data_IF_633519286409
#
_entry.id   IF_633519286409
#
_cell.length_a   1.000
_cell.length_b   1.000
_cell.length_c   1.000
_cell.angle_alpha   90.00
_cell.angle_beta   90.00
_cell.angle_gamma   90.00
#
_symmetry.space_group_name_H-M   'P 1'
#
loop_
_entity.id
_entity.type
_entity.pdbx_description
1 polymer ?
#
# COMPACT_ATOMS: atom_id res chain seq x y z
N UNK A 1 18.04 -66.99 -29.27
CA UNK A 1 16.39 -66.11 -28.62
C UNK A 1 17.17 -65.56 -27.15
N UNK A 2 17.57 -63.97 -27.48
CA UNK A 2 17.78 -62.79 -26.83
C UNK A 2 16.36 -62.20 -26.33
N UNK A 3 16.06 -62.46 -25.28
CA UNK A 3 14.71 -61.36 -24.67
C UNK A 3 15.01 -60.19 -24.75
N UNK A 4 14.85 -59.26 -25.03
CA UNK A 4 14.97 -57.75 -24.91
C UNK A 4 13.82 -57.43 -23.65
N UNK A 5 14.73 -57.05 -22.27
CA UNK A 5 12.95 -56.30 -21.60
C UNK A 5 13.28 -54.68 -21.83
N UNK A 6 12.27 -54.36 -21.46
CA UNK A 6 11.17 -53.06 -21.57
C UNK A 6 11.97 -52.49 -20.44
N UNK A 7 13.06 -51.85 -20.20
CA UNK A 7 13.80 -50.80 -19.51
C UNK A 7 13.58 -49.40 -19.48
N UNK A 8 12.13 -48.89 -19.10
CA UNK A 8 12.07 -47.34 -19.52
C UNK A 8 10.44 -46.74 -19.17
N UNK A 9 9.61 -47.67 -18.84
CA UNK A 9 8.18 -47.23 -18.58
C UNK A 9 8.05 -46.91 -17.18
N UNK A 10 8.45 -47.25 -16.22
CA UNK A 10 8.27 -47.69 -14.76
C UNK A 10 8.50 -46.36 -13.83
N UNK A 11 9.71 -45.61 -14.55
CA UNK A 11 10.30 -44.89 -14.03
C UNK A 11 10.12 -43.32 -14.64
N UNK A 12 9.12 -43.31 -15.22
CA UNK A 12 8.18 -42.20 -15.98
C UNK A 12 7.08 -42.17 -15.57
N UNK A 13 6.35 -43.10 -15.26
CA UNK A 13 5.22 -42.87 -14.77
C UNK A 13 4.84 -42.69 -13.34
N UNK A 14 6.40 -42.96 -12.43
CA UNK A 14 5.98 -42.70 -10.81
C UNK A 14 6.77 -41.29 -10.80
N UNK A 15 7.63 -40.81 -11.97
CA UNK A 15 7.65 -38.95 -12.20
C UNK A 15 6.72 -38.55 -12.37
N UNK A 16 5.96 -38.82 -12.98
CA UNK A 16 4.37 -38.46 -13.39
C UNK A 16 3.38 -38.14 -12.13
N UNK A 17 3.35 -39.34 -11.20
CA UNK A 17 2.24 -39.34 -10.41
C UNK A 17 2.54 -38.56 -9.45
N UNK A 18 4.06 -38.56 -8.81
CA UNK A 18 4.89 -37.79 -7.57
C UNK A 18 4.67 -36.26 -7.91
N UNK A 19 4.64 -36.39 -9.64
CA UNK A 19 4.13 -34.55 -9.95
C UNK A 19 3.03 -34.41 -9.59
N UNK A 20 2.27 -34.94 -10.42
CA UNK A 20 0.56 -34.92 -10.01
C UNK A 20 0.69 -34.66 -8.46
N UNK A 21 1.01 -35.48 -7.61
CA UNK A 21 0.57 -35.35 -6.34
C UNK A 21 1.04 -33.43 -5.71
N UNK A 22 2.15 -33.83 -6.15
CA UNK A 22 2.95 -32.30 -5.41
C UNK A 22 2.36 -31.10 -5.95
N UNK A 23 1.73 -31.28 -7.40
CA UNK A 23 1.17 -30.13 -8.10
C UNK A 23 -0.23 -30.30 -7.43
N UNK A 24 -1.23 -31.50 -6.75
CA UNK A 24 -2.36 -31.14 -5.83
C UNK A 24 -2.00 -31.02 -4.68
N UNK A 25 -1.21 -31.51 -3.82
CA UNK A 25 -0.69 -30.90 -2.69
C UNK A 25 -0.73 -29.31 -3.16
N UNK A 26 -0.25 -28.44 -4.04
CA UNK A 26 0.28 -27.35 -3.87
C UNK A 26 -0.88 -26.67 -4.27
N UNK A 27 -2.28 -26.77 -4.06
CA UNK A 27 -3.89 -26.06 -4.22
C UNK A 27 -3.58 -24.81 -3.09
N UNK A 28 -2.99 -23.62 -3.88
CA UNK A 28 -2.80 -22.51 -3.27
C UNK A 28 -4.36 -22.25 -2.50
N UNK A 29 -4.43 -22.33 -1.45
CA UNK A 29 -5.76 -21.84 -0.38
C UNK A 29 -6.13 -20.42 -1.22
N UNK A 30 -7.32 -20.51 -2.07
CA UNK A 30 -7.45 -18.67 -2.64
C UNK A 30 -7.61 -18.20 -1.27
N UNK A 31 -7.00 -17.03 -0.84
CA UNK A 31 -7.87 -16.61 0.40
C UNK A 31 -9.31 -15.41 -0.10
N UNK A 32 -9.83 -16.08 0.67
CA UNK A 32 -11.22 -15.10 0.21
C UNK A 32 -11.10 -13.60 1.61
N UNK A 33 -11.44 -12.70 0.52
CA UNK A 33 -11.60 -11.62 0.84
C UNK A 33 -12.94 -10.80 0.97
N UNK A 34 -13.02 -9.92 1.82
CA UNK A 34 -14.94 -8.92 2.06
C UNK A 34 -14.66 -7.94 2.00
N UNK A 35 -14.93 -7.02 1.52
CA UNK A 35 -15.19 -5.85 1.35
C UNK A 35 -16.63 -5.16 1.98
N UNK A 36 -16.81 -4.60 3.24
CA UNK A 36 -17.72 -3.78 3.83
C UNK A 36 -18.20 -2.50 3.61
N UNK A 37 -17.15 -2.07 3.14
CA UNK A 37 -17.52 -0.79 2.55
C UNK A 37 -16.63 -0.33 1.12
N UNK A 38 -17.67 0.63 0.69
CA UNK A 38 -16.96 1.10 -0.74
C UNK A 38 -15.10 1.28 -0.85
N UNK A 39 -14.38 1.59 0.05
CA UNK A 39 -12.87 1.88 0.16
C UNK A 39 -12.25 0.66 0.11
N UNK A 40 -13.36 -0.40 1.12
CA UNK A 40 -12.69 -2.21 1.19
C UNK A 40 -12.85 -2.48 -0.91
N UNK A 41 -14.39 -2.27 -0.85
CA UNK A 41 -13.91 -2.71 -2.46
C UNK A 41 -12.90 -2.29 -3.58
N UNK A 42 -12.79 -0.84 -3.30
CA UNK A 42 -11.59 -0.16 -4.27
C UNK A 42 -10.48 -0.95 -3.78
N UNK A 43 -9.80 -0.81 -2.84
CA UNK A 43 -8.99 -1.51 -2.25
C UNK A 43 -8.89 -3.02 -2.79
N UNK A 44 -9.52 -4.23 -2.68
CA UNK A 44 -9.99 -5.21 -3.23
C UNK A 44 -9.70 -5.45 -4.63
N UNK A 45 -10.21 -3.95 -5.33
CA UNK A 45 -9.99 -4.52 -6.92
C UNK A 45 -8.36 -3.70 -7.33
N UNK A 46 -7.83 -3.35 -6.49
CA UNK A 46 -6.77 -2.40 -6.51
C UNK A 46 -5.87 -3.63 -6.53
N UNK A 47 -5.76 -4.57 -5.53
CA UNK A 47 -5.17 -5.79 -5.14
C UNK A 47 -4.95 -7.25 -6.47
N UNK A 48 -6.59 -6.87 -6.78
CA UNK A 48 -6.35 -8.10 -8.48
C UNK A 48 -6.14 -7.39 -9.89
N UNK A 49 -5.74 -5.99 -9.09
CA UNK A 49 -4.65 -5.61 -10.71
C UNK A 49 -3.17 -5.40 -10.61
N UNK A 50 -3.19 -6.40 -11.35
CA UNK A 50 -1.30 -6.78 -10.55
C UNK A 50 -0.23 -6.40 -11.22
N UNK A 51 -1.12 -5.22 -12.11
CA UNK A 51 -0.22 -3.98 -13.07
C UNK A 51 0.00 -2.84 -11.99
N UNK A 52 -0.85 -2.14 -11.73
CA UNK A 52 -0.71 -0.97 -10.55
C UNK A 52 -0.47 -1.05 -9.42
N UNK A 53 -0.76 -2.45 -8.28
CA UNK A 53 -1.15 -2.21 -7.16
C UNK A 53 -1.36 -1.16 -6.31
N UNK A 54 -2.20 -1.50 -4.71
CA UNK A 54 -2.40 -0.20 -3.66
C UNK A 54 -1.85 0.89 -3.68
N UNK A 55 -1.06 0.65 -4.09
CA UNK A 55 0.30 2.27 -4.69
C UNK A 55 0.89 2.21 -5.80
N UNK A 56 0.52 3.39 -6.46
CA UNK A 56 1.40 3.24 -7.88
C UNK A 56 2.57 4.31 -7.34
N UNK A 57 3.41 3.94 -8.45
CA UNK A 57 5.29 4.59 -8.39
C UNK A 57 4.86 6.01 -8.66
N UNK A 58 3.65 6.72 -9.07
CA UNK A 58 3.61 7.98 -8.82
C UNK A 58 3.30 8.87 -7.78
N UNK A 59 2.46 7.77 -7.10
CA UNK A 59 1.96 8.47 -5.75
C UNK A 59 3.10 7.89 -4.31
N UNK A 60 4.54 8.03 -4.59
CA UNK A 60 5.41 7.57 -3.65
C UNK A 60 5.96 9.05 -4.04
N UNK A 61 5.75 9.92 -3.18
CA UNK A 61 6.21 11.72 -2.85
C UNK A 61 7.81 11.40 -2.58
N UNK A 62 8.64 11.79 -3.12
CA UNK A 62 10.29 12.08 -2.46
C UNK A 62 10.80 13.54 -2.24
N UNK A 63 9.83 14.39 -2.54
CA UNK A 63 9.94 15.81 -2.50
C UNK A 63 8.91 16.30 -1.88
N UNK A 64 8.57 16.07 -0.95
CA UNK A 64 7.35 16.61 0.23
C UNK A 64 7.87 18.10 0.43
N UNK A 65 8.86 18.36 0.62
CA UNK A 65 9.03 19.81 0.56
C UNK A 65 8.57 20.84 -0.24
N UNK A 66 8.42 20.17 -1.64
CA UNK A 66 7.77 21.48 -2.89
C UNK A 66 6.50 21.82 -2.63
N UNK A 67 5.90 20.64 -2.45
CA UNK A 67 4.36 20.76 -1.53
C UNK A 67 4.16 21.35 -0.65
N UNK A 68 5.06 21.31 0.79
CA UNK A 68 4.83 21.89 1.89
C UNK A 68 4.30 23.34 1.56
N UNK A 69 4.88 24.35 0.75
CA UNK A 69 4.60 25.56 1.50
C UNK A 69 3.15 25.92 0.53
N UNK A 70 2.40 25.07 -0.87
CA UNK A 70 1.31 25.37 -0.97
C UNK A 70 0.13 24.49 -0.39
N UNK A 71 0.61 23.58 0.30
CA UNK A 71 -0.64 22.61 1.18
C UNK A 71 -0.41 23.77 2.39
N UNK A 72 0.55 24.24 3.66
CA UNK A 72 0.68 24.77 4.18
C UNK A 72 -0.80 26.20 3.91
N UNK A 73 -0.42 27.41 2.60
CA UNK A 73 -1.01 28.11 2.41
C UNK A 73 -2.65 27.71 2.37
N UNK A 74 -2.71 26.60 1.41
CA UNK A 74 -4.36 25.99 1.53
C UNK A 74 -4.80 25.84 2.90
N UNK A 75 -4.40 25.07 3.78
CA UNK A 75 -4.69 24.91 5.39
C UNK A 75 -4.72 26.17 6.15
N UNK A 76 -4.44 27.11 5.74
CA UNK A 76 -4.01 28.37 6.76
C UNK A 76 -5.05 29.36 6.08
N UNK A 77 -5.82 29.14 4.94
CA UNK A 77 -6.71 29.82 4.74
C UNK A 77 -8.22 29.23 4.88
N UNK A 78 -8.34 27.50 5.03
CA UNK A 78 -9.31 27.14 4.91
C UNK A 78 -9.32 27.29 6.90
N UNK A 79 -8.55 26.77 7.67
CA UNK A 79 -8.39 26.88 9.07
C UNK A 79 -8.42 28.36 9.43
N UNK A 80 -8.35 29.70 8.97
CA UNK A 80 -8.08 30.94 9.41
C UNK A 80 -9.46 31.67 10.44
N UNK A 81 -10.73 31.22 9.29
CA UNK A 81 -12.21 31.41 9.54
C UNK A 81 -12.54 30.49 11.16
N UNK A 82 -11.73 29.53 11.54
CA UNK A 82 -12.21 28.59 12.27
C UNK A 82 -11.54 28.69 13.62
N UNK A 83 -10.20 28.92 13.38
CA UNK A 83 -9.26 29.24 14.62
C UNK A 83 -9.62 30.89 15.00
N UNK A 84 -9.66 32.06 13.99
CA UNK A 84 -10.61 32.99 14.61
C UNK A 84 -11.91 33.00 15.46
N UNK A 85 -12.56 31.91 15.28
CA UNK A 85 -14.15 32.20 16.34
C UNK A 85 -13.72 31.36 17.83
N UNK A 86 -12.59 30.60 17.47
CA UNK A 86 -11.75 29.65 18.50
C UNK A 86 -11.18 30.28 19.88
N UNK A 87 -10.77 31.21 18.79
CA UNK A 87 -9.60 32.24 20.07
C UNK A 87 -10.08 33.57 19.45
N UNK A 88 -11.21 34.27 19.72
CA UNK A 88 -11.27 35.76 19.69
C UNK A 88 -10.70 36.67 20.95
N UNK A 89 -9.96 37.70 20.01
CA UNK A 89 -8.64 38.12 20.69
C UNK A 89 -7.62 38.04 20.26
N UNK A 90 -7.38 36.77 19.67
CA UNK A 90 -5.49 36.68 18.99
C UNK A 90 -5.52 37.83 18.05
N UNK A 91 -4.30 38.20 18.06
CA UNK A 91 -3.59 38.49 16.74
C UNK A 91 -3.69 37.67 15.71
N UNK A 92 -3.42 37.89 14.46
CA UNK A 92 -3.47 37.42 12.97
C UNK A 92 -2.29 36.60 13.51
N UNK A 93 -1.31 36.95 13.85
CA UNK A 93 0.16 36.49 13.69
C UNK A 93 0.17 35.52 14.52
N UNK A 94 -0.06 35.25 15.98
CA UNK A 94 -0.45 34.26 16.94
C UNK A 94 -1.59 32.91 16.54
N UNK A 95 -2.48 33.60 15.60
CA UNK A 95 -3.99 32.51 14.75
C UNK A 95 -2.41 31.73 14.15
N UNK A 96 -2.06 32.49 13.56
CA UNK A 96 -0.88 31.68 11.92
C UNK A 96 0.05 30.96 13.02
N UNK A 97 0.40 30.77 14.09
CA UNK A 97 1.21 30.03 15.06
C UNK A 97 0.78 28.90 14.88
N UNK A 98 -1.11 28.87 15.75
CA UNK A 98 -1.75 28.56 16.22
C UNK A 98 -2.31 26.87 14.97
N UNK A 99 -2.25 27.91 13.70
CA UNK A 99 -2.42 27.33 12.47
C UNK A 99 -1.49 26.34 12.50
N UNK A 100 -0.35 27.02 12.01
CA UNK A 100 0.88 26.29 12.19
C UNK A 100 1.63 24.90 12.71
N UNK A 101 0.79 25.07 13.79
CA UNK A 101 0.92 24.00 15.12
C UNK A 101 0.07 22.79 14.92
N UNK A 102 -1.16 23.36 14.20
CA UNK A 102 -1.83 22.08 13.96
C UNK A 102 -1.89 21.54 12.72
N UNK A 103 -1.06 22.43 11.86
CA UNK A 103 -0.45 21.42 10.28
C UNK A 103 0.58 20.57 10.52
N UNK A 104 1.40 20.76 11.75
CA UNK A 104 2.43 20.04 11.57
C UNK A 104 2.06 18.45 12.33
N UNK A 105 0.48 18.31 12.57
CA UNK A 105 0.35 17.48 13.16
C UNK A 105 -0.97 16.85 11.96
N UNK A 106 -1.14 17.35 11.21
CA UNK A 106 -2.60 16.93 10.32
C UNK A 106 -1.88 16.33 9.15
N UNK A 107 -2.63 15.55 8.88
CA UNK A 107 -2.42 13.94 7.78
C UNK A 107 -2.29 14.95 6.74
N UNK A 108 -2.77 16.57 6.28
CA UNK A 108 -2.56 17.30 5.11
C UNK A 108 -1.05 17.82 4.42
N UNK A 109 -0.28 17.65 6.50
CA UNK A 109 0.99 17.99 5.46
C UNK A 109 2.00 16.98 5.04
N UNK A 110 2.21 16.89 3.82
CA UNK A 110 2.90 16.45 2.96
C UNK A 110 4.04 15.88 3.87
N UNK A 111 4.73 15.82 4.25
CA UNK A 111 5.93 15.45 5.51
C UNK A 111 5.17 14.19 6.12
N UNK A 112 3.63 14.14 6.58
CA UNK A 112 3.53 12.98 7.44
C UNK A 112 2.51 11.87 6.66
N UNK A 113 2.51 12.11 5.38
CA UNK A 113 1.96 11.18 4.58
C UNK A 113 2.60 10.28 4.27
N UNK A 114 2.25 8.68 4.49
CA UNK A 114 2.87 8.08 4.61
C UNK A 114 3.38 6.64 2.99
N UNK A 115 2.90 7.65 2.10
CA UNK A 115 3.87 7.50 0.86
C UNK A 115 5.01 8.21 0.70
N UNK A 116 5.43 9.22 1.45
CA UNK A 116 6.96 9.75 1.64
C UNK A 116 7.95 8.68 1.77
N UNK A 117 8.89 8.92 0.54
CA UNK A 117 10.37 8.20 1.39
C UNK A 117 11.08 9.13 0.95
N UNK A 118 12.74 8.61 1.45
CA UNK A 118 13.70 9.37 1.67
C UNK A 118 14.02 9.79 0.03
N UNK A 119 14.80 10.84 -0.09
CA UNK A 119 15.20 10.98 -1.45
C UNK A 119 16.36 10.11 -1.87
N UNK A 120 16.76 9.65 -1.56
CA UNK A 120 17.89 8.55 -1.50
C UNK A 120 17.24 7.11 -1.48
N UNK A 121 16.39 6.89 -1.67
CA UNK A 121 15.25 5.53 -1.78
C UNK A 121 16.10 5.20 -2.90
N UNK A 122 16.11 3.44 -2.51
CA UNK A 122 16.33 2.60 -3.45
C UNK A 122 15.21 2.18 -3.58
N UNK A 123 14.86 1.47 -5.11
CA UNK A 123 14.02 0.93 -5.69
C UNK A 123 13.48 -0.50 -4.97
N UNK A 124 14.60 -1.05 -3.96
CA UNK A 124 14.08 -2.12 -2.95
C UNK A 124 12.96 -1.90 -1.93
N UNK A 125 13.84 -0.67 -1.59
CA UNK A 125 12.95 0.16 -0.50
C UNK A 125 11.25 0.81 -1.04
N UNK A 126 11.43 1.02 -2.30
CA UNK A 126 9.69 1.29 -2.73
C UNK A 126 9.51 0.01 -2.79
N UNK A 127 9.71 -1.27 -3.33
CA UNK A 127 9.28 -2.21 -3.22
C UNK A 127 8.82 -2.79 -2.14
N UNK A 128 9.57 -2.68 -1.01
CA UNK A 128 9.35 -3.10 0.22
C UNK A 128 8.08 -2.40 1.18
N UNK A 129 8.11 -1.39 0.89
CA UNK A 129 6.98 -0.17 1.45
C UNK A 129 5.65 -0.36 0.47
N UNK A 130 5.50 -0.68 -1.08
CA UNK A 130 4.14 -1.19 -1.72
C UNK A 130 3.86 -2.70 -1.20
N UNK A 131 4.84 -3.48 -1.16
CA UNK A 131 4.77 -5.06 -0.18
C UNK A 131 4.24 -5.08 1.35
N UNK A 132 4.72 -3.97 1.82
CA UNK A 132 3.85 -3.64 3.30
C UNK A 132 2.53 -3.44 2.96
N UNK A 133 2.74 -2.27 2.27
CA UNK A 133 0.89 -1.67 2.23
C UNK A 133 0.02 -2.98 1.62
N UNK A 134 0.39 -3.37 0.75
CA UNK A 134 -0.47 -4.57 -0.21
C UNK A 134 -0.80 -5.64 1.11
N UNK A 135 0.10 -5.90 2.00
CA UNK A 135 0.09 -6.93 2.89
C UNK A 135 -1.11 -6.34 4.32
N UNK A 136 -0.41 -5.40 4.17
CA UNK A 136 -1.66 -4.90 5.48
C UNK A 136 -3.38 -4.36 4.89
N UNK A 137 -3.33 -4.34 3.13
CA UNK A 137 -4.81 -4.32 3.00
C UNK A 137 -5.44 -5.58 3.31
N UNK A 138 -4.29 -6.57 2.38
CA UNK A 138 -4.86 -8.19 2.54
C UNK A 138 -5.19 -8.57 3.75
N UNK A 139 -4.34 -8.09 4.81
CA UNK A 139 -4.15 -8.74 6.23
C UNK A 139 -5.91 -7.91 7.27
N UNK A 140 -6.43 -6.54 6.40
CA UNK A 140 -7.46 -6.00 6.91
C UNK A 140 -8.86 -6.82 5.95
N UNK A 141 -8.10 -7.04 4.73
CA UNK A 141 -9.84 -7.71 3.76
C UNK A 141 -9.72 -9.28 4.08
N UNK A 142 -9.09 -10.01 4.74
CA UNK A 142 -8.86 -10.90 4.92
C UNK A 142 -9.65 -11.71 5.64
N UNK A 143 -11.07 -11.99 5.49
CA UNK A 143 -12.15 -12.70 6.42
C UNK A 143 -11.25 -14.15 7.43
N UNK A 144 -11.68 -13.38 8.65
CA UNK A 144 -11.01 -14.54 9.43
C UNK A 144 -11.77 -16.06 9.29
#
# INVERSE_FOLDING_TARGET
MAKLKPKGSAKTAAKKSAKVEAASQARRTIPEFSASNIDDALDLLSIDDSKKGPISSKDIDRHPERRFKAALAAFEEREMTRFKLENPGLRQSQLKQLIYKAFQKSPENPFNQETVMAYNATQDDVRNLKAQRQSEIENRLRTA
#
